data_IF_060930690218
#
_entry.id   IF_060930690218
#
_cell.length_a   1.000
_cell.length_b   1.000
_cell.length_c   1.000
_cell.angle_alpha   90.00
_cell.angle_beta   90.00
_cell.angle_gamma   90.00
#
_symmetry.space_group_name_H-M   'P 1'
#
loop_
_entity.id
_entity.type
_entity.pdbx_description
1 polymer ?
#
# COMPACT_ATOMS: atom_id res chain seq x y z
N UNK A 1 31.48 -46.92 -65.80
CA UNK A 1 30.58 -47.24 -66.73
C UNK A 1 29.58 -46.33 -66.80
N UNK A 2 28.73 -45.54 -68.02
CA UNK A 2 27.74 -45.19 -68.54
C UNK A 2 27.29 -43.82 -67.77
N UNK A 3 26.98 -43.03 -68.32
CA UNK A 3 26.27 -41.83 -69.10
C UNK A 3 24.72 -42.49 -68.65
N UNK A 4 23.41 -41.66 -68.77
CA UNK A 4 23.54 -40.47 -69.40
C UNK A 4 21.88 -40.18 -68.69
N UNK A 5 21.67 -38.42 -69.22
CA UNK A 5 20.22 -37.80 -69.95
C UNK A 5 19.29 -37.72 -68.72
N UNK A 6 19.16 -36.31 -68.68
CA UNK A 6 18.18 -35.41 -68.89
C UNK A 6 16.85 -35.43 -69.25
N UNK A 7 15.85 -34.53 -68.30
CA UNK A 7 14.45 -34.46 -68.81
C UNK A 7 14.18 -32.82 -68.10
N UNK A 8 14.12 -31.79 -69.31
CA UNK A 8 13.23 -29.93 -69.39
C UNK A 8 12.03 -30.28 -69.81
N UNK A 9 11.19 -29.81 -69.51
CA UNK A 9 9.91 -29.40 -70.49
C UNK A 9 8.93 -28.11 -69.52
N UNK A 10 8.81 -27.02 -68.99
CA UNK A 10 8.37 -26.09 -70.29
C UNK A 10 7.18 -25.46 -70.02
N UNK A 11 7.42 -23.99 -69.23
CA UNK A 11 6.57 -23.07 -69.97
C UNK A 11 4.74 -22.67 -69.49
N UNK A 12 4.17 -21.65 -68.94
CA UNK A 12 4.22 -20.43 -69.83
C UNK A 12 4.65 -19.04 -68.97
N UNK A 13 4.63 -18.14 -70.13
CA UNK A 13 5.16 -16.51 -69.95
C UNK A 13 3.82 -15.88 -69.48
N UNK A 14 3.44 -15.07 -69.37
CA UNK A 14 2.63 -13.63 -69.28
C UNK A 14 1.85 -13.20 -68.23
N UNK A 15 1.74 -12.36 -67.03
CA UNK A 15 1.48 -11.19 -67.50
C UNK A 15 1.75 -9.98 -66.89
N UNK A 16 2.19 -8.76 -67.20
CA UNK A 16 2.63 -7.20 -67.23
C UNK A 16 1.21 -6.75 -67.34
N UNK A 17 0.99 -5.39 -66.54
CA UNK A 17 -0.31 -4.59 -66.36
C UNK A 17 -0.52 -4.51 -65.11
N UNK A 18 -1.17 -3.47 -64.44
CA UNK A 18 -0.71 -2.07 -64.10
C UNK A 18 -1.39 -1.81 -63.18
N UNK A 19 -0.77 -0.73 -62.49
CA UNK A 19 -0.66 0.53 -61.50
C UNK A 19 -2.67 0.82 -61.45
N UNK A 20 -3.32 0.80 -60.00
CA UNK A 20 -3.66 1.76 -59.29
C UNK A 20 -3.81 1.48 -57.94
N UNK A 21 -3.70 2.58 -57.39
CA UNK A 21 -3.75 2.82 -55.70
C UNK A 21 -4.61 2.72 -54.90
N UNK A 22 -4.60 2.51 -53.58
CA UNK A 22 -4.73 3.12 -52.79
C UNK A 22 -5.03 1.82 -51.55
N UNK A 23 -3.76 2.44 -50.68
CA UNK A 23 -3.52 2.98 -48.59
C UNK A 23 -3.92 1.33 -48.18
N UNK A 24 -3.00 0.85 -47.28
CA UNK A 24 -2.59 0.51 -46.21
C UNK A 24 -1.34 1.00 -45.66
N UNK A 25 -1.27 2.15 -45.32
CA UNK A 25 0.11 2.20 -44.81
C UNK A 25 0.25 1.59 -43.14
N UNK A 26 0.57 0.05 -43.13
CA UNK A 26 0.70 -0.01 -41.83
C UNK A 26 2.03 0.57 -41.62
N UNK A 27 1.73 1.81 -40.61
CA UNK A 27 2.53 2.29 -39.28
C UNK A 27 3.09 1.40 -38.64
N UNK A 28 3.79 0.58 -38.86
CA UNK A 28 4.67 -0.08 -37.72
C UNK A 28 4.85 1.11 -36.31
N UNK A 29 4.34 0.81 -35.35
CA UNK A 29 4.57 1.95 -34.38
C UNK A 29 5.70 1.71 -33.58
N UNK A 30 7.10 2.74 -33.40
CA UNK A 30 8.09 1.51 -33.03
C UNK A 30 8.31 1.65 -31.84
N UNK A 31 8.95 0.72 -31.37
CA UNK A 31 9.65 -0.29 -29.81
C UNK A 31 9.57 1.15 -28.60
N UNK A 32 9.74 2.16 -29.05
CA UNK A 32 10.09 3.84 -28.22
C UNK A 32 8.72 4.41 -28.03
N UNK A 33 7.41 4.05 -28.68
CA UNK A 33 6.65 4.62 -28.13
C UNK A 33 5.67 3.64 -26.84
N UNK A 34 6.05 2.86 -26.90
CA UNK A 34 5.76 1.71 -25.78
C UNK A 34 6.12 2.20 -24.71
N UNK A 35 7.67 2.59 -24.28
CA UNK A 35 8.48 3.46 -23.08
C UNK A 35 7.74 4.36 -22.83
N UNK A 36 7.28 5.49 -23.41
CA UNK A 36 6.50 6.58 -22.84
C UNK A 36 5.18 6.16 -22.64
N UNK A 37 4.32 5.20 -22.62
CA UNK A 37 3.15 5.11 -22.28
C UNK A 37 3.23 4.73 -20.85
N UNK A 38 4.37 4.19 -20.07
CA UNK A 38 4.58 3.49 -18.52
C UNK A 38 5.02 4.64 -18.05
N UNK A 39 5.50 5.69 -18.19
CA UNK A 39 6.04 6.67 -17.78
C UNK A 39 4.94 8.09 -17.10
N UNK A 40 3.82 8.30 -17.76
CA UNK A 40 3.04 8.64 -17.55
C UNK A 40 1.64 8.50 -16.67
N UNK A 41 2.32 7.37 -15.48
CA UNK A 41 1.14 7.00 -14.94
C UNK A 41 1.36 7.57 -13.30
N UNK A 42 2.23 8.82 -13.21
CA UNK A 42 2.64 9.53 -11.64
C UNK A 42 2.36 11.24 -11.98
N UNK A 43 1.39 11.37 -12.52
CA UNK A 43 1.14 13.10 -12.26
C UNK A 43 -0.15 12.35 -12.26
N UNK A 44 -0.94 12.71 -11.04
CA UNK A 44 -2.36 12.39 -10.76
C UNK A 44 -1.92 11.67 -9.30
N UNK A 45 -1.14 10.73 -8.81
CA UNK A 45 -1.61 9.65 -7.94
C UNK A 45 -1.80 10.26 -6.58
N UNK A 46 -3.05 9.29 -5.23
CA UNK A 46 -3.56 10.30 -4.56
C UNK A 46 -2.62 10.41 -3.31
N UNK A 47 -2.72 10.71 -1.80
CA UNK A 47 -1.90 10.89 -1.20
C UNK A 47 -2.12 9.50 -0.99
N UNK A 48 -0.69 9.14 -0.46
CA UNK A 48 -0.73 7.83 0.54
C UNK A 48 -0.20 8.09 1.97
N UNK A 49 -0.55 6.88 2.77
CA UNK A 49 -0.07 7.28 4.09
C UNK A 49 0.47 5.45 4.86
N UNK A 50 1.22 5.34 5.43
CA UNK A 50 1.76 4.64 5.88
C UNK A 50 2.45 4.48 7.58
N UNK A 51 2.30 3.18 8.23
CA UNK A 51 2.07 4.04 9.56
C UNK A 51 3.42 3.47 10.12
N UNK A 52 4.24 4.70 11.46
CA UNK A 52 5.52 4.34 11.45
C UNK A 52 4.98 3.98 13.27
N UNK A 53 5.91 3.50 13.64
CA UNK A 53 5.81 3.25 15.11
C UNK A 53 5.72 4.31 16.05
N UNK A 54 6.36 5.34 16.09
CA UNK A 54 6.27 6.37 16.91
C UNK A 54 5.84 8.00 15.86
N UNK A 55 4.36 7.29 14.86
CA UNK A 55 4.04 8.30 14.36
C UNK A 55 3.84 7.82 12.84
N UNK A 56 3.44 8.70 11.66
CA UNK A 56 2.81 8.79 10.55
C UNK A 56 3.94 8.65 9.37
N UNK A 57 4.22 8.13 8.38
CA UNK A 57 4.21 8.74 7.15
C UNK A 57 3.32 8.99 5.52
N UNK A 58 3.41 9.94 4.91
CA UNK A 58 2.63 10.04 3.83
C UNK A 58 3.30 10.91 2.95
N UNK A 59 2.35 10.39 1.37
CA UNK A 59 2.99 11.29 0.07
C UNK A 59 2.14 12.18 0.10
N UNK A 60 2.23 13.57 -0.79
CA UNK A 60 1.76 14.42 -0.55
C UNK A 60 1.17 13.81 -1.99
N UNK A 61 -0.17 14.57 -3.01
CA UNK A 61 -0.78 14.47 -3.99
C UNK A 61 0.23 14.94 -4.99
N UNK A 62 0.69 14.07 -6.01
CA UNK A 62 1.35 14.80 -7.27
C UNK A 62 2.95 14.77 -6.61
N UNK A 63 2.93 14.69 -5.58
CA UNK A 63 4.86 14.64 -5.29
C UNK A 63 5.46 12.94 -4.87
N UNK A 64 6.62 13.04 -5.14
CA UNK A 64 7.53 12.06 -4.59
C UNK A 64 8.12 11.54 -3.41
N UNK A 65 8.15 13.06 -2.87
CA UNK A 65 8.89 12.76 -1.35
C UNK A 65 7.63 12.53 -0.26
N UNK A 66 7.90 11.66 0.47
CA UNK A 66 7.67 11.35 1.45
C UNK A 66 8.21 11.97 2.76
N UNK A 67 7.11 12.39 3.07
CA UNK A 67 6.86 13.08 4.84
C UNK A 67 6.49 11.92 6.11
N UNK A 68 7.62 12.25 6.95
CA UNK A 68 7.51 11.69 8.02
C UNK A 68 6.72 12.42 9.42
N UNK A 69 5.68 12.07 9.87
CA UNK A 69 5.64 12.96 11.69
C UNK A 69 5.61 12.04 12.92
N UNK A 70 6.08 12.23 13.41
CA UNK A 70 6.02 11.71 15.21
C UNK A 70 5.00 11.57 15.27
N UNK A 71 4.71 11.00 17.04
CA UNK A 71 4.02 11.56 17.75
C UNK A 71 3.99 13.01 18.29
N UNK A 72 3.01 13.84 18.58
CA UNK A 72 3.27 15.44 18.83
C UNK A 72 2.77 16.10 17.87
N UNK A 73 2.58 15.52 16.46
CA UNK A 73 2.21 16.75 15.25
C UNK A 73 0.50 16.88 15.59
N UNK A 74 0.97 18.18 15.33
CA UNK A 74 -0.68 19.02 15.29
C UNK A 74 -2.12 18.04 14.71
N UNK A 75 -2.68 17.86 15.16
CA UNK A 75 -4.38 17.06 14.83
C UNK A 75 -4.81 17.87 13.58
N UNK A 76 -5.05 19.30 13.53
CA UNK A 76 -5.60 19.67 12.45
C UNK A 76 -4.69 19.44 11.11
N UNK A 77 -2.95 19.33 10.88
CA UNK A 77 -2.55 18.76 10.16
C UNK A 77 -2.29 17.65 9.58
N UNK A 78 -2.45 16.40 10.72
CA UNK A 78 -2.89 14.99 10.31
C UNK A 78 -3.77 14.82 9.85
N UNK A 79 -5.12 15.41 10.64
CA UNK A 79 -6.34 14.82 9.61
C UNK A 79 -6.65 15.49 8.54
N UNK A 80 -5.88 16.90 8.14
CA UNK A 80 -5.95 17.38 6.74
C UNK A 80 -5.50 16.42 5.55
N UNK A 81 -4.40 15.75 5.81
CA UNK A 81 -3.85 15.02 4.86
C UNK A 81 -4.29 13.17 4.99
N UNK A 82 -5.09 13.33 5.94
CA UNK A 82 -5.96 11.60 6.40
C UNK A 82 -6.89 11.85 5.28
N UNK A 83 -7.64 13.18 5.33
CA UNK A 83 -8.87 13.74 4.31
C UNK A 83 -8.57 13.28 3.01
N UNK A 84 -7.50 14.32 2.80
CA UNK A 84 -7.09 13.95 1.04
C UNK A 84 -6.20 12.54 1.06
N UNK A 85 -6.15 11.55 1.79
CA UNK A 85 -5.73 10.11 1.82
C UNK A 85 -7.14 9.21 1.56
N UNK A 86 -8.07 9.63 1.85
CA UNK A 86 -9.20 8.84 2.89
C UNK A 86 -10.43 9.32 2.41
N UNK A 87 -10.62 10.99 2.60
CA UNK A 87 -11.83 10.97 2.81
C UNK A 87 -12.04 11.60 4.06
N UNK A 88 -13.59 12.29 4.42
CA UNK A 88 -14.14 12.73 5.46
C UNK A 88 -13.85 11.35 6.36
N UNK A 89 -13.79 11.58 7.94
CA UNK A 89 -13.60 10.56 8.54
C UNK A 89 -14.90 9.83 8.81
N UNK A 90 -15.26 8.86 8.67
CA UNK A 90 -16.28 7.96 9.18
C UNK A 90 -17.38 8.21 10.29
N UNK A 91 -16.20 8.28 11.73
CA UNK A 91 -16.88 8.96 12.67
C UNK A 91 -15.84 9.64 13.68
N UNK A 92 -16.26 10.89 14.67
CA UNK A 92 -15.29 11.39 15.57
C UNK A 92 -15.94 11.05 16.72
N UNK A 93 -15.37 10.69 18.13
CA UNK A 93 -15.57 10.42 18.64
C UNK A 93 -14.53 10.86 20.17
N UNK A 94 -15.19 11.29 21.77
CA UNK A 94 -14.22 11.53 22.61
C UNK A 94 -14.33 10.71 23.58
N UNK A 95 -13.61 10.32 24.67
CA UNK A 95 -13.57 9.77 25.85
C UNK A 95 -12.90 10.21 26.87
N UNK A 96 -13.82 11.11 27.82
CA UNK A 96 -13.14 11.49 29.05
C UNK A 96 -12.19 10.50 30.00
N UNK A 97 -12.53 9.51 29.80
CA UNK A 97 -12.52 8.59 30.70
C UNK A 97 -11.29 7.61 30.46
N UNK A 98 -10.51 8.25 29.97
CA UNK A 98 -9.42 7.33 29.13
C UNK A 98 -8.73 7.26 30.12
N UNK A 99 -7.92 6.38 30.74
CA UNK A 99 -6.59 5.96 31.80
C UNK A 99 -5.37 7.23 31.52
N UNK A 100 -4.97 7.47 30.12
CA UNK A 100 -4.36 8.41 29.98
C UNK A 100 -4.84 10.20 30.11
N UNK A 101 -6.12 10.57 30.56
CA UNK A 101 -6.90 11.93 30.11
C UNK A 101 -8.08 11.63 29.39
N UNK A 102 -8.31 12.55 29.09
CA UNK A 102 -9.65 13.12 27.70
C UNK A 102 -8.27 12.67 26.52
N UNK A 103 -9.60 11.85 25.30
CA UNK A 103 -8.84 11.76 24.15
C UNK A 103 -10.02 11.76 22.62
N UNK A 104 -9.43 12.00 22.40
CA UNK A 104 -10.45 12.20 20.67
C UNK A 104 -9.90 11.33 19.76
N UNK A 105 -10.58 11.16 18.93
CA UNK A 105 -10.61 10.10 17.92
C UNK A 105 -11.13 9.89 16.50
N UNK A 106 -10.69 9.84 15.57
CA UNK A 106 -10.70 9.80 14.04
C UNK A 106 -10.86 8.79 12.88
N UNK A 107 -11.79 8.22 12.89
CA UNK A 107 -11.90 6.80 11.89
C UNK A 107 -12.11 7.28 10.51
N UNK A 108 -10.89 6.83 9.88
CA UNK A 108 -11.23 6.65 8.39
C UNK A 108 -10.55 5.30 7.92
N UNK A 109 -12.13 4.90 7.74
CA UNK A 109 -12.00 3.35 6.89
C UNK A 109 -11.34 2.56 8.60
N UNK A 110 -10.78 1.58 7.82
CA UNK A 110 -9.88 0.58 9.01
C UNK A 110 -9.00 1.45 10.07
N UNK A 111 -8.31 2.71 9.63
CA UNK A 111 -7.72 3.57 10.20
C UNK A 111 -8.13 4.39 11.36
N UNK A 112 -7.93 4.42 12.71
CA UNK A 112 -8.35 5.05 13.86
C UNK A 112 -6.93 6.05 14.21
N UNK A 113 -7.60 7.39 13.89
CA UNK A 113 -6.16 8.32 14.51
C UNK A 113 -6.58 8.29 15.93
N UNK A 114 -5.92 8.74 16.89
CA UNK A 114 -5.78 9.23 18.54
C UNK A 114 -5.00 10.44 18.26
N UNK A 115 -6.10 11.02 19.39
CA UNK A 115 -5.37 12.60 19.28
C UNK A 115 -5.85 12.98 21.38
N UNK A 116 -4.64 13.66 21.87
CA UNK A 116 -4.56 14.02 23.24
C UNK A 116 -4.20 15.72 22.88
N UNK A 117 -4.86 16.46 23.83
CA UNK A 117 -4.11 17.86 23.43
C UNK A 117 -4.16 18.46 22.27
N UNK A 118 -4.80 18.32 21.08
CA UNK A 118 -4.68 18.75 19.60
C UNK A 118 -3.34 17.82 18.73
N UNK A 119 -2.95 17.17 19.40
CA UNK A 119 -1.76 16.26 19.08
C UNK A 119 -1.88 14.86 18.65
N UNK A 120 -1.30 14.31 17.43
CA UNK A 120 -1.13 12.92 17.45
C UNK A 120 -0.61 11.88 18.51
N UNK A 121 -1.15 11.35 19.64
CA UNK A 121 -0.59 10.48 19.77
C UNK A 121 -1.07 8.80 20.01
N UNK A 122 -1.49 8.86 18.79
CA UNK A 122 -1.20 7.08 18.35
C UNK A 122 -2.52 6.76 17.28
N UNK A 123 -2.26 5.58 16.81
CA UNK A 123 -2.83 4.95 15.69
C UNK A 123 -3.56 3.76 15.99
N UNK A 124 -4.57 3.13 15.44
CA UNK A 124 -4.95 2.00 15.50
C UNK A 124 -5.35 1.27 14.10
N UNK A 125 -5.01 0.62 13.85
CA UNK A 125 -5.39 -0.08 12.47
C UNK A 125 -5.85 -1.58 12.64
N UNK A 126 -7.32 -1.43 11.65
CA UNK A 126 -8.18 -2.89 11.92
C UNK A 126 -7.56 -3.68 10.09
N UNK A 127 -8.02 -4.67 10.23
CA UNK A 127 -7.94 -5.35 9.09
C UNK A 127 -9.15 -4.67 7.51
N UNK A 128 -9.58 -5.38 6.31
CA UNK A 128 -10.20 -4.44 5.88
C UNK A 128 -9.91 -3.14 4.93
N UNK A 129 -8.36 -2.56 5.12
CA UNK A 129 -7.88 -1.80 3.88
C UNK A 129 -6.52 -2.04 3.48
N UNK A 130 -5.32 -0.86 2.58
CA UNK A 130 -4.49 -1.46 2.15
C UNK A 130 -3.55 -0.39 2.41
N UNK A 131 -3.67 0.04 3.94
CA UNK A 131 -2.89 1.05 5.12
C UNK A 131 -2.02 -0.29 5.48
N UNK A 132 -0.84 -0.25 5.40
CA UNK A 132 0.35 -0.97 6.14
C UNK A 132 1.38 0.10 7.02
N UNK A 133 2.07 -0.73 7.88
CA UNK A 133 3.57 -0.44 8.26
C UNK A 133 4.27 0.54 7.32
N UNK A 134 5.41 0.90 7.83
CA UNK A 134 6.24 1.26 6.56
C UNK A 134 7.27 0.42 6.40
N UNK A 135 7.15 -1.23 7.46
CA UNK A 135 8.25 -2.18 6.96
C UNK A 135 7.26 -3.19 6.41
N UNK A 136 6.02 -3.03 6.23
CA UNK A 136 5.03 -3.51 5.21
C UNK A 136 4.14 -4.66 5.86
N UNK A 137 4.24 -4.21 7.21
CA UNK A 137 2.99 -5.27 7.97
C UNK A 137 1.51 -4.73 7.86
N UNK A 138 0.69 -5.70 7.09
CA UNK A 138 -0.95 -5.55 6.94
C UNK A 138 -1.72 -6.24 7.71
N UNK A 139 -2.43 -5.83 8.17
CA UNK A 139 -3.56 -6.47 8.85
C UNK A 139 -4.74 -7.12 7.98
N UNK A 140 -4.78 -8.50 7.78
CA UNK A 140 -5.51 -9.26 6.95
C UNK A 140 -4.88 -9.83 5.72
N UNK A 141 -3.59 -9.79 5.96
CA UNK A 141 -2.81 -10.18 4.47
C UNK A 141 -1.17 -10.76 5.46
N UNK A 142 -0.67 -9.91 6.56
CA UNK A 142 -0.03 -10.67 7.22
C UNK A 142 0.43 -11.48 8.00
N UNK A 143 0.60 -12.90 8.44
CA UNK A 143 0.24 -13.58 9.27
C UNK A 143 1.37 -13.18 10.57
N UNK A 144 1.01 -14.10 11.71
CA UNK A 144 1.98 -14.22 12.89
C UNK A 144 3.23 -14.63 12.67
N UNK A 145 2.73 -15.72 11.93
CA UNK A 145 4.28 -16.65 11.52
C UNK A 145 5.79 -15.38 10.56
N UNK A 146 4.85 -14.90 9.87
CA UNK A 146 5.91 -14.12 8.92
C UNK A 146 6.56 -13.11 9.35
N UNK A 147 5.17 -12.41 10.81
CA UNK A 147 5.95 -11.38 11.76
C UNK A 147 6.83 -12.09 12.56
N UNK A 148 6.61 -13.27 13.23
CA UNK A 148 7.90 -13.86 14.10
C UNK A 148 9.03 -13.98 13.22
N UNK A 149 9.13 -14.57 12.12
CA UNK A 149 10.15 -14.72 11.52
C UNK A 149 11.08 -13.71 11.39
N UNK A 150 10.25 -12.55 10.46
CA UNK A 150 10.86 -11.31 9.93
C UNK A 150 11.28 -10.25 10.85
N UNK A 151 10.59 -10.12 11.95
CA UNK A 151 10.01 -8.77 12.39
C UNK A 151 10.34 -8.77 13.99
N UNK A 152 11.12 -10.21 14.82
CA UNK A 152 10.85 -10.40 16.16
C UNK A 152 9.52 -10.64 16.71
N UNK A 153 8.61 -11.04 16.10
CA UNK A 153 7.18 -10.75 16.78
C UNK A 153 7.09 -11.92 17.82
N UNK A 154 6.42 -11.18 18.97
CA UNK A 154 6.42 -12.18 20.31
C UNK A 154 4.95 -11.92 20.00
N UNK A 155 4.07 -13.02 21.08
CA UNK A 155 2.66 -13.32 21.72
C UNK A 155 2.85 -12.34 22.99
N UNK A 156 1.93 -11.86 23.36
CA UNK A 156 2.30 -11.07 24.88
C UNK A 156 2.22 -12.56 25.90
N UNK A 157 2.69 -12.36 26.55
CA UNK A 157 2.89 -13.65 28.05
C UNK A 157 1.97 -12.74 29.02
N UNK A 158 1.20 -13.62 29.78
CA UNK A 158 0.35 -13.51 30.43
C UNK A 158 -1.15 -12.64 30.16
N UNK A 159 -1.26 -12.34 28.83
CA UNK A 159 -1.76 -11.45 28.44
C UNK A 159 -3.55 -11.95 29.19
N UNK A 160 -4.27 -11.35 29.55
CA UNK A 160 -5.89 -11.73 29.35
C UNK A 160 -6.84 -11.67 28.10
N UNK A 161 -6.15 -10.93 27.37
CA UNK A 161 -6.55 -10.55 25.82
C UNK A 161 -6.28 -11.91 24.98
N UNK A 162 -7.24 -12.26 24.16
CA UNK A 162 -6.73 -13.38 23.08
C UNK A 162 -5.37 -12.66 22.13
N UNK A 163 -4.91 -13.58 21.60
CA UNK A 163 -4.06 -13.02 20.12
C UNK A 163 -3.18 -12.21 20.36
N UNK A 164 -3.43 -11.50 21.84
CA UNK A 164 -2.50 -10.09 21.77
C UNK A 164 -0.78 -10.35 21.59
N UNK A 165 -0.19 -9.65 20.49
CA UNK A 165 1.19 -9.77 20.37
C UNK A 165 1.90 -8.82 20.54
N UNK A 166 3.30 -8.59 20.15
CA UNK A 166 3.88 -7.49 19.65
C UNK A 166 5.21 -7.86 18.95
N UNK A 167 5.57 -7.04 18.19
CA UNK A 167 7.13 -6.88 17.13
C UNK A 167 7.83 -5.38 17.32
N UNK A 168 9.31 -6.13 16.88
CA UNK A 168 9.83 -5.21 17.08
C UNK A 168 10.11 -4.71 15.33
N UNK A 169 9.75 -3.19 15.08
CA UNK A 169 9.81 -2.77 13.39
C UNK A 169 11.20 -2.65 12.80
N UNK A 170 11.42 -3.30 11.83
CA UNK A 170 12.92 -3.43 11.02
C UNK A 170 13.90 -1.84 11.61
N UNK A 171 13.06 -0.81 11.37
CA UNK A 171 13.72 0.52 11.61
C UNK A 171 14.13 0.87 12.85
N UNK A 172 13.85 -0.19 14.19
CA UNK A 172 13.87 0.17 15.32
C UNK A 172 13.05 1.47 15.75
N UNK A 173 12.72 1.55 16.94
CA UNK A 173 11.87 2.72 17.88
C UNK A 173 10.71 1.72 18.79
N UNK A 174 10.09 2.34 19.21
CA UNK A 174 8.92 1.30 20.03
C UNK A 174 8.29 -0.34 19.41
N UNK A 175 8.27 -0.59 20.43
CA UNK A 175 7.59 -2.27 19.78
C UNK A 175 6.00 -2.00 19.39
N UNK A 176 5.59 -2.04 17.76
CA UNK A 176 4.47 -2.08 17.69
C UNK A 176 3.43 -2.93 18.23
N UNK A 177 2.39 -2.97 18.94
CA UNK A 177 1.37 -3.73 19.41
C UNK A 177 0.39 -4.57 18.31
N UNK A 178 -0.56 -5.36 18.35
CA UNK A 178 -1.47 -6.00 17.77
C UNK A 178 -2.12 -7.00 18.31
N UNK A 179 -2.95 -7.54 17.28
CA UNK A 179 -4.08 -8.73 18.02
C UNK A 179 -4.53 -10.27 16.66
N UNK A 180 -3.92 -11.21 16.79
CA UNK A 180 -4.03 -12.05 15.82
C UNK A 180 -5.24 -12.94 15.94
N UNK A 181 -5.81 -13.32 14.79
CA UNK A 181 -6.61 -14.64 14.96
C UNK A 181 -6.29 -15.84 15.38
N UNK A 182 -7.68 -16.66 15.48
CA UNK A 182 -7.34 -18.24 15.39
C UNK A 182 -6.58 -18.88 14.56
N UNK A 183 -6.81 -18.46 13.03
CA UNK A 183 -5.97 -18.58 12.11
C UNK A 183 -4.53 -17.81 11.81
N UNK A 184 -4.18 -17.82 12.74
CA UNK A 184 -2.84 -16.75 12.51
C UNK A 184 -2.64 -15.43 12.10
N UNK A 185 -3.68 -15.01 11.28
CA UNK A 185 -3.65 -13.74 10.41
C UNK A 185 -3.77 -12.50 11.59
N UNK A 186 -3.40 -11.30 11.45
CA UNK A 186 -3.37 -10.41 12.09
C UNK A 186 -4.50 -9.81 11.85
N UNK A 187 -5.19 -9.56 12.76
CA UNK A 187 -6.56 -9.19 13.09
C UNK A 187 -6.16 -7.26 13.11
N UNK A 188 -5.25 -6.75 14.05
CA UNK A 188 -4.99 -5.43 14.23
C UNK A 188 -3.50 -4.61 14.36
N UNK A 189 -3.21 -3.64 14.22
CA UNK A 189 -2.02 -3.15 14.86
C UNK A 189 -2.04 -1.91 15.67
N UNK A 190 -1.52 -1.95 16.58
CA UNK A 190 -1.60 -0.39 17.18
C UNK A 190 -0.11 0.35 17.62
N UNK A 191 0.02 1.38 17.50
CA UNK A 191 1.32 2.19 18.73
C UNK A 191 0.97 3.26 19.03
N UNK A 192 1.76 4.16 19.91
CA UNK A 192 1.36 5.07 20.77
C UNK A 192 0.42 4.74 21.88
N UNK A 193 -0.07 5.81 22.32
CA UNK A 193 -1.64 6.08 22.92
C UNK A 193 -2.83 5.50 22.14
N UNK A 194 -3.40 4.39 23.11
CA UNK A 194 -4.85 3.86 22.57
C UNK A 194 -5.84 3.20 23.75
N UNK A 195 -6.94 3.90 23.51
CA UNK A 195 -7.74 3.55 24.48
C UNK A 195 -8.99 2.84 24.12
N UNK A 196 -8.52 1.26 24.35
CA UNK A 196 -9.26 -0.51 23.58
C UNK A 196 -10.45 -0.23 25.08
N UNK A 197 -11.74 0.46 23.89
CA UNK A 197 -13.00 0.01 24.21
C UNK A 197 -13.32 -1.61 23.94
N UNK A 198 -13.73 -2.76 24.52
CA UNK A 198 -14.07 -3.50 24.76
C UNK A 198 -14.61 -4.05 25.67
#
# INVERSE_FOLDING_TARGET
MKRFLLAVLLLPAACNQQADSRQAEETAASPEDRAATEMHSEIGAKPSMALLPDGLSYRVAGGTETVQVSFGAPQESIERVAREAFGEPRERTSNEECGAGPMEFAQYGPLQLNFQDGALVGWFLQSGGKVATVDGVQPGVTTFDDLARDHEGRMADGSTLEGEFSYQPLGGGERVGGFVDRDGTILSLNAGMNCFFR
#
